data_IF_815778164000
#
_entry.id   IF_815778164000
#
_cell.length_a   1.000
_cell.length_b   1.000
_cell.length_c   1.000
_cell.angle_alpha   90.00
_cell.angle_beta   90.00
_cell.angle_gamma   90.00
#
_symmetry.space_group_name_H-M   'P 1'
#
loop_
_entity.id
_entity.type
_entity.pdbx_description
1 polymer ?
#
# COMPACT_ATOMS: atom_id res chain seq x y z
N UNK A 1 80.18 39.43 24.71
CA UNK A 1 79.45 40.49 25.29
C UNK A 1 78.59 41.27 24.04
N UNK A 2 77.30 41.03 24.13
CA UNK A 2 76.27 40.99 23.29
C UNK A 2 75.41 40.23 22.33
N UNK A 3 74.55 39.73 22.66
CA UNK A 3 73.80 40.13 22.33
C UNK A 3 73.06 39.21 21.02
N UNK A 4 72.06 38.23 21.11
CA UNK A 4 71.07 37.84 20.34
C UNK A 4 70.26 38.05 19.31
N UNK A 5 69.94 37.13 18.26
CA UNK A 5 68.43 36.88 18.07
C UNK A 5 68.09 35.35 17.35
N UNK A 6 67.36 35.14 17.30
CA UNK A 6 66.27 33.62 16.61
C UNK A 6 66.64 32.95 15.96
N UNK A 7 66.35 31.66 17.07
CA UNK A 7 65.37 30.79 16.77
C UNK A 7 65.29 30.30 15.05
N UNK A 8 65.02 29.02 15.06
CA UNK A 8 65.02 28.36 15.67
C UNK A 8 64.74 26.36 15.47
N UNK A 9 65.15 25.61 14.97
CA UNK A 9 64.73 24.10 13.67
C UNK A 9 64.85 22.68 14.58
N UNK A 10 63.71 22.65 15.11
CA UNK A 10 63.34 20.80 15.25
C UNK A 10 63.55 20.20 16.37
N UNK A 11 63.45 19.05 16.21
CA UNK A 11 62.25 18.04 16.14
C UNK A 11 61.58 17.44 17.20
N UNK A 12 60.34 16.88 16.72
CA UNK A 12 59.65 15.98 16.98
C UNK A 12 60.00 14.76 18.60
N UNK A 13 58.59 14.69 19.01
CA UNK A 13 58.77 13.71 20.02
C UNK A 13 57.07 13.06 19.82
N UNK A 14 56.46 11.35 19.60
CA UNK A 14 55.47 11.33 19.89
C UNK A 14 54.88 10.61 21.21
N UNK A 15 53.81 10.21 21.79
CA UNK A 15 53.19 9.73 22.61
C UNK A 15 52.71 10.53 24.00
N UNK A 16 51.31 11.37 23.88
CA UNK A 16 50.14 10.56 24.57
C UNK A 16 49.02 11.57 24.45
N UNK A 17 47.71 10.72 24.67
CA UNK A 17 46.74 11.83 24.58
C UNK A 17 46.25 12.68 25.52
N UNK A 18 46.00 13.71 25.36
CA UNK A 18 45.76 14.81 26.45
C UNK A 18 44.33 14.83 26.49
N UNK A 19 43.87 14.23 27.89
CA UNK A 19 42.45 14.64 28.44
C UNK A 19 41.46 15.81 28.05
N UNK A 20 40.47 15.02 26.89
CA UNK A 20 39.03 16.15 26.64
C UNK A 20 38.23 16.02 28.09
N UNK A 21 38.49 17.52 29.18
CA UNK A 21 37.71 17.28 29.67
C UNK A 21 35.90 17.97 29.32
N UNK A 22 35.21 17.51 29.84
CA UNK A 22 33.63 17.67 30.21
C UNK A 22 32.85 18.77 29.28
N UNK A 23 32.13 18.94 28.03
CA UNK A 23 30.44 18.06 28.28
C UNK A 23 30.38 18.41 26.72
N UNK A 24 29.53 16.90 26.31
CA UNK A 24 29.09 17.16 25.05
C UNK A 24 27.55 18.15 25.16
N UNK A 25 26.84 18.79 24.80
CA UNK A 25 26.02 19.10 24.69
C UNK A 25 25.21 19.10 23.28
N UNK A 26 24.38 17.99 22.83
CA UNK A 26 23.49 18.26 22.06
C UNK A 26 23.01 17.06 20.77
N UNK A 27 22.61 15.47 21.69
CA UNK A 27 22.02 14.64 20.60
C UNK A 27 21.58 13.84 21.80
N UNK A 28 20.58 13.59 22.02
CA UNK A 28 19.80 12.41 22.40
C UNK A 28 18.48 12.19 22.12
N UNK A 29 17.64 11.21 21.56
CA UNK A 29 16.18 10.95 21.40
C UNK A 29 16.01 10.20 22.92
N UNK A 30 14.63 11.33 22.72
CA UNK A 30 13.87 10.55 23.77
C UNK A 30 12.46 10.20 23.64
N UNK A 31 12.74 8.38 23.64
CA UNK A 31 11.78 7.29 24.14
C UNK A 31 11.34 7.18 25.38
N UNK A 32 10.23 7.30 25.36
CA UNK A 32 9.17 7.03 26.55
C UNK A 32 10.08 6.23 27.59
N UNK A 33 9.75 6.71 28.80
CA UNK A 33 8.73 6.78 30.49
C UNK A 33 7.72 7.12 30.66
N UNK A 34 6.77 6.27 31.00
CA UNK A 34 5.56 5.86 32.01
C UNK A 34 5.66 7.10 33.06
N UNK A 35 4.66 7.26 33.39
CA UNK A 35 4.11 8.55 34.17
C UNK A 35 3.17 7.55 34.94
N UNK A 36 3.16 6.58 35.54
CA UNK A 36 2.15 6.05 36.47
C UNK A 36 1.61 6.88 38.11
N UNK A 37 0.54 7.79 37.67
CA UNK A 37 0.25 8.21 39.11
C UNK A 37 -1.55 8.04 39.02
N UNK A 38 -2.35 7.21 39.54
CA UNK A 38 -3.60 6.55 39.09
C UNK A 38 -3.63 7.74 40.35
N UNK A 39 -5.11 8.40 39.79
CA UNK A 39 -6.43 9.15 40.82
C UNK A 39 -7.06 8.51 40.04
N UNK A 40 -8.35 8.65 40.58
CA UNK A 40 -9.74 8.01 40.27
C UNK A 40 -10.34 9.63 41.01
N UNK A 41 -11.27 10.03 39.20
CA UNK A 41 -12.34 11.06 38.86
C UNK A 41 -12.86 10.14 38.37
N UNK A 42 -13.97 9.68 38.96
CA UNK A 42 -15.55 9.39 38.43
C UNK A 42 -15.84 10.92 37.20
N UNK A 43 -15.67 10.63 35.81
CA UNK A 43 -15.83 11.14 35.17
C UNK A 43 -17.50 11.12 34.84
N UNK A 44 -18.48 12.16 35.26
CA UNK A 44 -20.11 12.11 34.99
C UNK A 44 -20.00 12.07 33.38
N UNK A 45 -20.62 11.61 32.74
CA UNK A 45 -20.97 11.54 31.17
C UNK A 45 -21.81 13.03 31.02
N UNK A 46 -21.06 14.14 30.88
CA UNK A 46 -21.84 15.05 29.66
C UNK A 46 -21.61 14.39 28.93
N UNK A 47 -22.98 14.14 27.68
CA UNK A 47 -22.60 13.74 25.73
C UNK A 47 -21.90 14.27 25.15
N UNK A 48 -21.34 13.65 24.87
CA UNK A 48 -20.37 14.35 24.13
C UNK A 48 -21.11 14.16 22.50
N UNK A 49 -21.21 15.29 21.59
CA UNK A 49 -21.87 15.41 20.41
C UNK A 49 -20.26 14.89 19.49
N UNK A 50 -19.48 13.98 19.77
CA UNK A 50 -18.58 13.57 19.19
C UNK A 50 -19.31 12.78 17.97
N UNK A 51 -19.08 13.20 16.42
CA UNK A 51 -19.22 12.51 15.41
C UNK A 51 -19.05 10.72 15.95
N UNK A 52 -20.06 9.37 15.86
CA UNK A 52 -19.86 8.20 15.83
C UNK A 52 -18.10 8.01 15.52
N UNK A 53 -17.38 7.24 15.87
CA UNK A 53 -16.02 6.63 15.45
C UNK A 53 -16.19 5.87 14.25
N UNK A 54 -17.95 5.40 14.04
CA UNK A 54 -17.56 4.94 12.73
C UNK A 54 -17.89 5.81 11.23
N UNK A 55 -17.99 7.04 11.41
CA UNK A 55 -18.12 8.09 10.40
C UNK A 55 -16.77 8.71 9.75
N UNK A 56 -15.88 8.97 10.90
CA UNK A 56 -14.38 8.82 10.81
C UNK A 56 -13.35 7.70 10.32
N UNK A 57 -14.27 6.33 10.51
CA UNK A 57 -13.62 5.09 10.13
C UNK A 57 -13.84 5.06 8.82
N UNK A 58 -15.40 5.53 8.42
CA UNK A 58 -15.55 5.19 6.53
C UNK A 58 -14.59 6.04 6.34
N UNK A 59 -13.94 7.28 6.02
CA UNK A 59 -13.04 7.87 5.99
C UNK A 59 -11.83 7.49 5.25
N UNK A 60 -11.67 5.93 5.50
CA UNK A 60 -10.16 5.25 5.52
C UNK A 60 -10.65 4.06 5.09
N UNK A 61 -12.39 3.14 5.43
CA UNK A 61 -12.43 2.32 4.70
C UNK A 61 -13.93 2.05 4.31
N UNK A 62 -13.81 3.15 2.75
CA UNK A 62 -15.31 3.45 2.41
C UNK A 62 -16.15 2.39 1.88
N UNK A 63 -15.56 1.15 2.17
CA UNK A 63 -16.83 0.30 2.22
C UNK A 63 -16.83 -1.16 2.92
N UNK A 64 -17.71 -1.55 3.47
CA UNK A 64 -17.75 -3.01 4.08
C UNK A 64 -17.95 -3.76 2.20
N UNK A 65 -16.87 -4.22 2.11
CA UNK A 65 -17.06 -5.12 0.87
C UNK A 65 -17.40 -5.99 1.25
N UNK A 66 -18.57 -6.99 1.12
CA UNK A 66 -18.50 -8.27 1.64
C UNK A 66 -18.17 -8.77 1.14
N UNK A 67 -16.62 -9.67 2.18
CA UNK A 67 -15.51 -10.36 1.75
C UNK A 67 -16.52 -11.93 2.35
N UNK A 68 -17.68 -12.63 1.35
CA UNK A 68 -18.19 -13.68 1.14
C UNK A 68 -16.97 -14.14 0.79
N UNK A 69 -16.69 -15.43 1.04
CA UNK A 69 -15.50 -16.26 0.58
C UNK A 69 -16.48 -16.74 -1.03
N UNK A 70 -14.93 -16.01 -1.55
CA UNK A 70 -15.33 -16.79 -3.23
C UNK A 70 -15.28 -18.01 -3.12
N UNK A 71 -16.13 -18.47 -3.89
CA UNK A 71 -16.49 -19.73 -4.42
C UNK A 71 -15.51 -20.63 -5.13
N UNK A 72 -13.88 -19.94 -5.23
CA UNK A 72 -12.79 -20.21 -5.69
C UNK A 72 -11.93 -19.89 -4.91
N UNK A 73 -10.42 -20.79 -5.24
CA UNK A 73 -9.36 -20.12 -5.00
C UNK A 73 -8.11 -19.63 -5.94
N UNK A 74 -7.89 -18.50 -5.89
CA UNK A 74 -6.54 -17.75 -7.02
C UNK A 74 -5.54 -18.28 -6.76
N UNK A 75 -4.62 -19.22 -7.42
CA UNK A 75 -2.93 -19.43 -7.11
C UNK A 75 -2.32 -18.89 -7.96
N UNK A 76 -2.11 -18.01 -9.09
CA UNK A 76 -1.58 -16.81 -9.95
C UNK A 76 -2.07 -15.52 -10.51
N UNK A 77 -1.63 -14.56 -10.40
CA UNK A 77 -1.85 -13.07 -11.38
C UNK A 77 -0.43 -13.28 -12.38
N UNK A 78 -0.97 -13.44 -13.48
CA UNK A 78 -0.07 -12.74 -14.69
C UNK A 78 -0.06 -11.40 -15.03
N UNK A 79 0.82 -10.63 -14.08
CA UNK A 79 0.23 -9.33 -14.35
C UNK A 79 1.15 -8.54 -15.56
N UNK A 80 0.53 -7.47 -16.66
CA UNK A 80 1.27 -6.71 -17.24
C UNK A 80 0.80 -5.61 -17.47
N UNK A 81 1.56 -4.70 -17.02
CA UNK A 81 0.92 -3.67 -17.22
C UNK A 81 1.90 -2.38 -18.21
N UNK A 82 1.28 -1.74 -19.00
CA UNK A 82 1.59 -0.13 -19.04
C UNK A 82 1.33 0.68 -18.43
N UNK A 83 2.15 1.75 -18.06
CA UNK A 83 2.02 2.41 -17.27
C UNK A 83 2.31 4.17 -17.69
N UNK A 84 1.60 5.01 -17.41
CA UNK A 84 1.66 6.11 -18.17
C UNK A 84 1.41 7.17 -16.65
N UNK A 85 2.78 7.78 -16.13
CA UNK A 85 2.72 8.77 -15.26
C UNK A 85 2.67 10.05 -15.43
N UNK A 86 3.03 10.69 -16.87
CA UNK A 86 2.51 11.97 -17.14
C UNK A 86 1.01 12.26 -17.12
N UNK A 87 0.15 11.20 -17.54
CA UNK A 87 -1.45 11.45 -17.69
C UNK A 87 -1.97 10.41 -16.50
N UNK A 88 -1.19 10.14 -15.45
CA UNK A 88 -2.02 9.03 -14.65
C UNK A 88 -2.52 7.94 -14.82
N UNK A 89 -2.00 7.30 -16.01
CA UNK A 89 -3.18 5.98 -16.14
C UNK A 89 -1.88 5.04 -16.51
N UNK A 90 -3.13 3.94 -15.86
CA UNK A 90 -2.70 2.46 -16.42
C UNK A 90 -3.46 2.14 -17.72
N UNK A 91 -3.05 0.78 -18.16
CA UNK A 91 -3.71 -0.14 -18.99
C UNK A 91 -2.70 -1.44 -19.54
N UNK A 92 -3.32 -2.17 -19.37
CA UNK A 92 -2.37 -3.84 -19.21
C UNK A 92 -3.38 -4.82 -18.84
N UNK A 93 -3.14 -5.94 -18.49
CA UNK A 93 -4.09 -7.08 -18.61
C UNK A 93 -3.81 -8.05 -17.69
N UNK A 94 -4.41 -8.98 -16.29
CA UNK A 94 -4.22 -9.70 -15.62
C UNK A 94 -4.82 -11.13 -16.20
N UNK A 95 -4.46 -12.04 -16.37
CA UNK A 95 -4.61 -13.29 -16.62
C UNK A 95 -4.51 -14.29 -15.12
N UNK A 96 -5.95 -14.35 -14.12
CA UNK A 96 -6.19 -15.28 -13.30
C UNK A 96 -6.26 -16.94 -13.16
N UNK A 97 -5.81 -17.39 -12.69
CA UNK A 97 -5.28 -18.74 -12.66
C UNK A 97 -5.92 -18.94 -11.12
N UNK A 98 -6.67 -20.44 -10.94
CA UNK A 98 -7.42 -20.48 -10.16
C UNK A 98 -7.99 -21.94 -10.00
N UNK A 99 -9.04 -22.09 -9.27
CA UNK A 99 -9.79 -23.56 -9.33
C UNK A 99 -10.83 -23.26 -8.60
N UNK A 100 -11.99 -23.94 -8.74
CA UNK A 100 -13.00 -23.65 -8.26
C UNK A 100 -13.71 -24.44 -6.99
N UNK A 101 -14.18 -23.89 -6.04
CA UNK A 101 -14.20 -24.53 -4.70
C UNK A 101 -15.83 -25.38 -4.87
N UNK A 102 -16.86 -24.48 -5.83
CA UNK A 102 -18.34 -24.70 -5.51
C UNK A 102 -18.29 -26.08 -6.49
N UNK A 103 -19.13 -27.01 -6.54
CA UNK A 103 -19.88 -28.41 -7.46
C UNK A 103 -20.19 -27.58 -8.98
N UNK A 104 -20.87 -26.41 -8.83
CA UNK A 104 -21.19 -25.61 -10.24
C UNK A 104 -20.71 -24.16 -10.34
N UNK A 105 -19.89 -23.82 -9.98
CA UNK A 105 -19.22 -22.71 -10.67
C UNK A 105 -19.28 -21.83 -11.51
N UNK A 106 -20.85 -20.99 -11.15
CA UNK A 106 -20.65 -20.62 -13.22
C UNK A 106 -19.84 -18.84 -13.15
N UNK A 107 -19.91 -17.98 -11.99
CA UNK A 107 -19.77 -16.65 -12.29
C UNK A 107 -18.40 -16.33 -11.31
N UNK A 108 -17.51 -15.64 -11.66
CA UNK A 108 -16.04 -14.87 -10.80
C UNK A 108 -16.74 -14.05 -10.90
N UNK A 109 -16.57 -13.17 -9.69
CA UNK A 109 -16.89 -12.32 -8.81
C UNK A 109 -15.25 -11.42 -8.25
N UNK A 110 -14.98 -10.14 -9.35
CA UNK A 110 -13.47 -10.07 -9.13
C UNK A 110 -13.71 -8.59 -8.49
N UNK A 111 -12.93 -8.12 -7.89
CA UNK A 111 -13.19 -6.44 -7.02
C UNK A 111 -12.75 -5.48 -7.76
N UNK A 112 -12.72 -4.36 -8.56
CA UNK A 112 -12.26 -3.79 -9.49
C UNK A 112 -12.80 -2.74 -8.92
N UNK A 113 -12.68 -1.22 -8.70
CA UNK A 113 -13.06 -0.13 -8.55
C UNK A 113 -13.72 0.23 -9.82
N UNK A 114 -15.04 1.29 -9.93
CA UNK A 114 -15.42 2.13 -11.47
C UNK A 114 -14.65 2.61 -11.91
N UNK A 115 -13.93 3.45 -11.04
CA UNK A 115 -12.62 4.41 -12.13
C UNK A 115 -12.16 3.46 -13.23
N UNK A 116 -11.86 1.86 -13.16
CA UNK A 116 -11.19 1.39 -13.39
C UNK A 116 -12.44 1.03 -15.50
N UNK A 117 -11.95 0.84 -16.14
CA UNK A 117 -12.46 0.40 -17.23
C UNK A 117 -12.19 -0.95 -17.65
N UNK A 118 -13.51 -2.09 -17.88
CA UNK A 118 -12.73 -3.56 -18.69
C UNK A 118 -13.06 -3.44 -19.92
N UNK A 119 -12.11 -3.52 -20.60
CA UNK A 119 -12.16 -3.35 -22.31
C UNK A 119 -12.37 -4.53 -22.63
N UNK A 120 -12.10 -5.94 -22.13
CA UNK A 120 -12.75 -7.26 -22.96
C UNK A 120 -12.10 -8.14 -21.83
N UNK A 121 -12.82 -9.73 -21.78
CA UNK A 121 -12.41 -10.57 -20.83
C UNK A 121 -12.95 -11.62 -21.36
N UNK A 122 -11.23 -12.95 -21.44
CA UNK A 122 -11.40 -13.82 -22.26
C UNK A 122 -10.60 -15.37 -20.87
N UNK A 123 -11.66 -15.99 -22.05
CA UNK A 123 -10.83 -17.42 -21.39
C UNK A 123 -10.16 -18.39 -22.58
N UNK A 124 -9.04 -18.77 -23.28
CA UNK A 124 -7.87 -19.21 -23.65
C UNK A 124 -8.57 -18.43 -25.25
N UNK A 125 -8.72 -17.55 -25.15
CA UNK A 125 -8.50 -16.45 -26.41
C UNK A 125 -10.09 -16.43 -27.04
N UNK A 126 -11.20 -16.94 -26.05
CA UNK A 126 -12.37 -16.55 -26.42
C UNK A 126 -13.27 -15.67 -25.75
N UNK A 127 -14.04 -14.93 -26.13
CA UNK A 127 -14.32 -13.54 -25.40
C UNK A 127 -15.53 -14.01 -24.24
N UNK A 128 -15.10 -14.05 -23.18
CA UNK A 128 -16.80 -14.36 -22.14
C UNK A 128 -17.64 -12.66 -21.40
N UNK A 129 -18.84 -13.20 -21.49
CA UNK A 129 -19.54 -12.38 -21.06
C UNK A 129 -19.30 -11.26 -19.62
N UNK A 130 -19.58 -10.53 -18.99
CA UNK A 130 -19.02 -9.54 -18.10
C UNK A 130 -20.17 -8.59 -17.94
N UNK A 131 -20.55 -8.61 -16.58
CA UNK A 131 -21.22 -7.51 -15.56
C UNK A 131 -20.76 -6.47 -14.59
N UNK A 132 -21.42 -5.41 -14.40
CA UNK A 132 -20.20 -4.54 -13.51
C UNK A 132 -21.33 -4.06 -12.68
N UNK A 133 -21.01 -4.32 -10.75
CA UNK A 133 -21.95 -3.76 -9.86
C UNK A 133 -21.09 -3.20 -9.02
N UNK A 134 -21.52 -1.73 -8.85
CA UNK A 134 -20.67 -1.16 -8.35
C UNK A 134 -18.93 -0.96 -8.46
N UNK A 135 -18.54 -1.80 -7.32
CA UNK A 135 -16.79 -2.32 -7.38
C UNK A 135 -16.61 -3.76 -7.54
N UNK A 136 -17.19 -4.33 -8.48
CA UNK A 136 -17.00 -5.46 -8.66
C UNK A 136 -17.63 -5.96 -10.54
N UNK A 137 -16.64 -6.85 -10.87
CA UNK A 137 -17.18 -7.19 -12.09
C UNK A 137 -17.20 -8.95 -12.41
N UNK A 138 -18.65 -9.18 -12.78
CA UNK A 138 -18.90 -10.96 -12.46
C UNK A 138 -18.31 -11.16 -14.00
N UNK A 139 -17.74 -12.17 -14.36
CA UNK A 139 -17.41 -12.77 -15.65
C UNK A 139 -18.14 -14.41 -15.31
N UNK A 140 -18.94 -14.21 -16.29
CA UNK A 140 -19.89 -15.87 -16.90
C UNK A 140 -18.17 -16.62 -17.24
N UNK A 141 -18.46 -17.52 -17.09
CA UNK A 141 -18.16 -19.01 -17.39
C UNK A 141 -19.01 -19.39 -18.28
N UNK A 142 -17.83 -20.05 -19.60
CA UNK A 142 -18.73 -21.05 -20.62
C UNK A 142 -19.58 -21.91 -20.30
N UNK A 143 -18.70 -22.51 -19.53
CA UNK A 143 -19.58 -23.69 -18.50
C UNK A 143 -19.35 -23.96 -17.25
N UNK A 144 -20.27 -24.36 -16.35
CA UNK A 144 -20.03 -24.31 -14.81
C UNK A 144 -19.06 -25.46 -14.44
N UNK A 145 -18.29 -24.45 -14.14
CA UNK A 145 -16.98 -26.02 -13.20
C UNK A 145 -17.27 -26.86 -11.79
N UNK A 146 -16.91 -27.91 -11.99
CA UNK A 146 -17.04 -28.54 -10.57
C UNK A 146 -16.02 -28.58 -9.72
N UNK A 147 -15.75 -28.19 -8.14
CA UNK A 147 -15.22 -28.37 -7.11
C UNK A 147 -13.83 -28.90 -7.98
N UNK A 148 -12.51 -28.44 -7.76
CA UNK A 148 -10.97 -28.76 -7.97
C UNK A 148 -11.02 -28.45 -9.66
N UNK A 149 -11.84 -28.36 -10.41
CA UNK A 149 -11.30 -28.04 -11.56
C UNK A 149 -10.67 -26.26 -11.70
N UNK A 150 -9.84 -26.02 -12.90
CA UNK A 150 -9.01 -25.10 -13.07
C UNK A 150 -9.82 -23.61 -13.89
N UNK A 151 -9.47 -22.74 -13.65
CA UNK A 151 -10.14 -22.02 -14.63
C UNK A 151 -8.89 -20.85 -15.03
N UNK A 152 -8.93 -20.29 -15.83
CA UNK A 152 -7.46 -19.42 -16.60
C UNK A 152 -8.45 -17.90 -16.80
N UNK A 153 -8.46 -16.89 -16.82
CA UNK A 153 -9.43 -15.78 -17.34
C UNK A 153 -8.28 -14.62 -17.30
N UNK A 154 -8.40 -13.57 -18.58
CA UNK A 154 -7.77 -12.86 -18.81
C UNK A 154 -8.29 -11.67 -18.81
N UNK A 155 -8.07 -10.54 -17.97
CA UNK A 155 -8.49 -9.53 -17.97
C UNK A 155 -8.20 -8.02 -18.80
N UNK A 156 -8.66 -7.51 -19.25
CA UNK A 156 -7.49 -6.07 -20.05
C UNK A 156 -8.50 -5.28 -19.49
N UNK A 157 -7.74 -4.47 -18.92
CA UNK A 157 -8.54 -2.70 -17.78
C UNK A 157 -7.53 -2.08 -18.31
N UNK A 158 -8.16 -0.73 -18.39
CA UNK A 158 -7.45 0.74 -18.15
C UNK A 158 -8.06 1.77 -17.29
N UNK A 159 -7.32 2.41 -16.59
CA UNK A 159 -7.84 3.77 -15.88
C UNK A 159 -6.61 4.32 -15.57
N UNK A 160 -7.27 5.64 -14.25
CA UNK A 160 -6.44 6.01 -13.28
C UNK A 160 -6.72 5.45 -12.07
N UNK A 161 -6.12 4.25 -11.64
CA UNK A 161 -6.38 4.15 -10.44
C UNK A 161 -6.51 5.31 -9.28
N UNK A 162 -7.51 5.17 -8.37
CA UNK A 162 -7.99 5.76 -7.31
C UNK A 162 -6.45 5.83 -6.46
N UNK A 163 -6.48 7.01 -5.57
CA UNK A 163 -5.78 6.97 -3.91
C UNK A 163 -7.49 6.41 -3.04
N UNK A 164 -6.76 5.39 -2.41
CA UNK A 164 -7.84 5.16 -1.24
C UNK A 164 -7.14 5.04 -0.34
N UNK A 165 -7.75 4.74 1.09
CA UNK A 165 -7.22 4.31 2.41
C UNK A 165 -5.50 4.99 2.86
N UNK A 166 -5.14 4.27 3.06
CA UNK A 166 -3.70 4.95 3.51
C UNK A 166 -2.77 5.50 2.25
N UNK A 167 -3.14 5.42 1.12
CA UNK A 167 -2.54 5.78 -0.24
C UNK A 167 -2.27 4.43 -1.12
N UNK A 168 -3.45 3.98 -1.24
CA UNK A 168 -3.56 2.74 -1.97
C UNK A 168 -2.99 2.81 -3.39
N UNK A 169 -2.93 4.03 -4.30
CA UNK A 169 -2.11 4.12 -5.69
C UNK A 169 -2.15 5.57 -5.39
N UNK A 170 -0.59 5.81 -5.82
CA UNK A 170 0.02 7.09 -5.76
C UNK A 170 0.82 7.93 -6.99
N UNK A 171 0.23 8.80 -7.53
CA UNK A 171 1.02 9.39 -8.63
C UNK A 171 1.95 10.67 -7.70
N UNK A 172 2.99 10.68 -7.70
CA UNK A 172 3.93 11.58 -7.22
C UNK A 172 4.74 12.09 -7.81
N UNK A 173 5.60 13.03 -7.62
CA UNK A 173 6.49 13.53 -8.78
C UNK A 173 7.92 14.04 -7.43
N UNK A 174 9.16 14.10 -8.02
CA UNK A 174 10.23 14.38 -7.34
C UNK A 174 11.38 15.25 -8.44
N UNK A 175 11.51 16.35 -8.50
CA UNK A 175 12.20 16.96 -8.99
C UNK A 175 12.12 17.28 -10.24
N UNK A 176 10.66 16.76 -11.40
CA UNK A 176 10.58 16.77 -12.24
C UNK A 176 10.12 15.06 -12.96
N UNK A 177 11.04 14.44 -12.26
CA UNK A 177 10.65 12.85 -12.01
C UNK A 177 9.63 12.02 -11.53
N UNK A 178 8.42 11.77 -12.33
CA UNK A 178 7.15 10.88 -11.93
C UNK A 178 7.91 9.40 -10.78
N UNK A 179 7.02 9.54 -10.56
CA UNK A 179 7.17 8.52 -9.38
C UNK A 179 6.11 7.70 -9.05
N UNK A 180 5.59 6.63 -9.24
CA UNK A 180 4.42 5.40 -8.90
C UNK A 180 4.45 4.52 -7.71
N UNK A 181 3.61 4.58 -6.46
CA UNK A 181 3.75 3.45 -5.52
C UNK A 181 2.59 3.48 -4.99
N UNK A 182 2.57 1.73 -4.38
CA UNK A 182 0.80 1.61 -3.94
C UNK A 182 1.18 1.07 -2.56
N UNK A 183 0.19 1.09 -1.70
CA UNK A 183 0.41 0.55 -0.30
C UNK A 183 -1.18 0.09 -0.27
N UNK A 184 -1.53 -1.25 -0.71
CA UNK A 184 -2.94 -1.46 -0.78
C UNK A 184 -3.53 -2.39 0.72
N UNK A 185 -2.53 -2.23 1.66
CA UNK A 185 -3.03 -2.47 3.02
C UNK A 185 -4.01 -1.79 3.99
N UNK A 186 -5.53 -2.49 4.50
CA UNK A 186 -5.47 -3.88 3.98
C UNK A 186 -6.30 -4.03 2.87
N UNK A 187 -7.18 -3.04 2.02
CA UNK A 187 -7.80 -2.75 0.66
C UNK A 187 -7.05 -1.52 0.36
N UNK A 188 -7.03 -1.49 -1.20
CA UNK A 188 -6.03 -0.79 -1.62
C UNK A 188 -7.09 -0.52 -3.39
#
# INVERSE_FOLDING_TARGET
MKFSQKSGHKPIDLMNPLKLTASNVGFLISIAMFFWSAAIAQVTVHGDKSLPHDLELRKYFPQKINHLAQPYDVTFYHLKLDVRPDVQQIAGSVQIDGFSQAANLRDLAIDLYDNMIVDSVTANGVSLQFSRVVQQMVVQLPQALSAGERFSITVHYRGNPQRIGFGSFNWTESNGTPRIWTLSEPYG
#
